data_IF_221829275422
#
_entry.id   IF_221829275422
#
_cell.length_a   1.000
_cell.length_b   1.000
_cell.length_c   1.000
_cell.angle_alpha   90.00
_cell.angle_beta   90.00
_cell.angle_gamma   90.00
#
_symmetry.space_group_name_H-M   'P 1'
#
loop_
_entity.id
_entity.type
_entity.pdbx_description
1 polymer ?
#
# COMPACT_ATOMS: atom_id res chain seq x y z
N UNK A 1 0.16 3.19 12.04
CA UNK A 1 0.83 3.58 10.94
C UNK A 1 1.89 4.97 11.26
N UNK A 2 3.24 4.50 11.42
CA UNK A 2 4.16 5.48 11.97
C UNK A 2 5.14 5.40 10.07
N UNK A 3 6.13 6.53 10.02
CA UNK A 3 6.90 6.90 9.42
C UNK A 3 8.18 7.40 9.80
N UNK A 4 9.28 6.74 9.08
CA UNK A 4 10.71 8.39 9.61
C UNK A 4 10.84 8.51 7.69
N UNK A 5 11.30 9.87 8.10
CA UNK A 5 11.84 10.67 6.82
C UNK A 5 13.33 10.39 6.67
N UNK A 6 13.86 10.84 5.86
CA UNK A 6 15.07 10.75 5.51
C UNK A 6 15.69 12.31 5.24
N UNK A 7 16.78 12.79 6.16
CA UNK A 7 16.71 14.07 5.63
C UNK A 7 18.71 13.84 5.32
N UNK A 8 19.12 15.13 4.63
CA UNK A 8 20.92 15.30 4.91
C UNK A 8 21.41 15.18 6.20
N UNK A 9 21.21 14.97 7.28
CA UNK A 9 21.54 14.57 8.47
C UNK A 9 21.24 12.73 8.64
N UNK A 10 20.59 11.95 8.36
CA UNK A 10 19.67 10.74 8.23
C UNK A 10 18.53 10.64 8.44
N UNK A 11 18.21 9.70 9.14
CA UNK A 11 17.02 9.36 9.60
C UNK A 11 16.07 10.38 10.34
N UNK A 12 14.91 10.67 10.35
CA UNK A 12 14.22 11.56 11.19
C UNK A 12 13.44 10.70 12.43
N UNK A 13 13.07 11.61 14.03
CA UNK A 13 12.32 10.81 14.44
C UNK A 13 10.71 9.95 13.95
N UNK A 14 10.85 8.94 14.26
CA UNK A 14 9.31 8.66 14.03
C UNK A 14 8.10 9.14 14.44
N UNK A 15 7.53 9.54 13.22
CA UNK A 15 6.20 10.37 13.11
C UNK A 15 4.94 9.59 13.13
N UNK A 16 4.22 9.89 13.96
CA UNK A 16 3.03 8.11 13.55
C UNK A 16 1.68 8.81 13.15
N UNK A 17 1.20 8.83 12.23
CA UNK A 17 0.15 9.43 11.30
C UNK A 17 -1.51 8.87 11.21
N UNK A 18 -1.12 7.68 11.83
CA UNK A 18 -2.52 7.05 11.72
C UNK A 18 -2.57 5.77 12.83
N UNK A 19 -3.68 5.90 13.87
CA UNK A 19 -3.92 4.93 14.75
C UNK A 19 -4.65 3.46 13.95
N UNK A 20 -4.80 2.60 14.53
CA UNK A 20 -5.61 1.58 14.04
C UNK A 20 -4.95 0.80 12.77
N UNK A 21 -4.24 1.08 11.65
CA UNK A 21 -4.01 0.62 11.01
C UNK A 21 -3.00 -0.48 11.27
N UNK A 22 -3.26 -1.88 10.31
CA UNK A 22 -2.31 -3.27 10.88
C UNK A 22 -1.81 -3.71 10.00
N UNK A 23 -1.96 -2.90 8.57
CA UNK A 23 -1.66 -3.49 7.26
C UNK A 23 -1.40 -2.49 6.11
N UNK A 24 -0.63 -1.94 5.97
CA UNK A 24 -0.27 -1.36 4.62
C UNK A 24 0.35 -1.91 3.45
N UNK A 25 0.08 -2.44 2.48
CA UNK A 25 0.50 -3.21 1.55
C UNK A 25 0.14 -2.12 0.09
N UNK A 26 1.20 -2.64 -0.69
CA UNK A 26 1.64 -1.36 -2.09
C UNK A 26 1.59 -2.45 -3.36
N UNK A 27 0.99 -2.44 -4.33
CA UNK A 27 0.76 -3.28 -5.85
C UNK A 27 1.35 -1.17 -6.73
N UNK A 28 2.41 -1.80 -7.58
CA UNK A 28 2.92 -1.00 -8.41
C UNK A 28 2.47 -1.29 -10.02
N UNK A 29 1.57 -0.46 -10.48
CA UNK A 29 0.81 -0.24 -11.89
C UNK A 29 2.51 -0.34 -12.89
N UNK A 30 2.33 -1.60 -13.34
CA UNK A 30 3.71 -1.61 -14.47
C UNK A 30 2.96 -1.63 -16.40
N UNK A 31 3.79 -0.10 -16.83
CA UNK A 31 3.53 -0.22 -18.03
C UNK A 31 4.33 -0.64 -19.06
N UNK A 32 3.87 -1.59 -19.73
CA UNK A 32 4.93 -2.62 -20.46
C UNK A 32 4.98 -2.07 -22.22
N UNK A 33 3.86 -1.69 -22.38
CA UNK A 33 3.95 -1.18 -24.12
C UNK A 33 3.73 0.68 -24.06
N UNK A 34 4.10 1.63 -23.08
CA UNK A 34 4.34 2.32 -23.40
C UNK A 34 3.25 3.58 -23.59
N UNK A 35 2.75 3.09 -23.24
CA UNK A 35 0.87 4.22 -23.26
C UNK A 35 0.68 5.14 -22.15
N UNK A 36 1.55 5.22 -21.20
CA UNK A 36 1.17 5.74 -19.31
C UNK A 36 0.00 5.08 -19.30
N UNK A 37 -0.52 3.73 -19.23
CA UNK A 37 -1.49 3.08 -18.63
C UNK A 37 -0.83 1.79 -17.95
N UNK A 38 -1.02 1.68 -16.89
CA UNK A 38 -0.57 0.47 -15.73
C UNK A 38 -1.39 -1.25 -16.84
N UNK A 39 -0.63 -1.76 -17.19
CA UNK A 39 -0.63 -2.99 -18.02
C UNK A 39 -0.78 -4.32 -16.85
N UNK A 40 0.09 -4.13 -15.90
CA UNK A 40 -0.49 -4.87 -14.64
C UNK A 40 -0.11 -4.32 -13.40
N UNK A 41 -0.43 -5.33 -12.28
CA UNK A 41 -0.11 -4.98 -10.66
C UNK A 41 0.48 -5.68 -9.98
N UNK A 42 1.85 -5.78 -9.37
CA UNK A 42 2.93 -6.35 -8.85
C UNK A 42 3.58 -5.55 -7.39
N UNK A 43 3.30 -6.30 -6.41
CA UNK A 43 3.72 -5.78 -5.07
C UNK A 43 5.55 -6.44 -4.72
N UNK A 44 5.88 -7.25 -6.01
CA UNK A 44 7.24 -7.39 -6.37
C UNK A 44 8.09 -7.10 -8.05
N UNK A 45 7.89 -5.79 -7.59
CA UNK A 45 8.76 -5.33 -8.97
C UNK A 45 9.74 -5.10 -8.95
N UNK A 46 10.43 -5.88 -9.92
CA UNK A 46 12.09 -5.67 -10.86
C UNK A 46 12.66 -4.26 -10.56
N UNK A 47 13.91 -3.94 -10.85
CA UNK A 47 14.04 -2.70 -11.30
C UNK A 47 14.22 -1.96 -12.38
N UNK A 48 13.78 -2.80 -13.55
CA UNK A 48 12.84 -2.79 -14.52
C UNK A 48 12.15 -2.25 -14.47
N UNK A 49 10.92 -2.34 -14.07
CA UNK A 49 9.71 -2.40 -13.45
C UNK A 49 9.52 -1.31 -12.99
N UNK A 50 10.23 -0.69 -12.12
CA UNK A 50 10.40 0.22 -11.42
C UNK A 50 10.42 1.92 -12.21
N UNK A 51 11.33 1.25 -13.30
CA UNK A 51 11.55 2.49 -14.37
C UNK A 51 10.18 2.84 -15.12
N UNK A 52 9.35 1.88 -15.57
CA UNK A 52 7.98 2.00 -15.87
C UNK A 52 6.67 1.85 -15.30
N UNK A 53 6.89 2.45 -13.72
CA UNK A 53 5.75 2.12 -13.03
C UNK A 53 4.78 4.28 -13.10
N UNK A 54 3.84 3.76 -13.45
CA UNK A 54 2.89 4.68 -13.69
C UNK A 54 1.94 4.94 -12.80
N UNK A 55 1.81 4.02 -11.77
CA UNK A 55 0.47 4.16 -10.73
C UNK A 55 1.32 3.05 -9.51
N UNK A 56 0.51 3.26 -8.36
CA UNK A 56 0.40 2.83 -7.00
C UNK A 56 -1.05 2.39 -6.74
N UNK A 57 -1.21 0.98 -6.68
CA UNK A 57 -2.51 0.70 -5.65
C UNK A 57 -2.27 0.32 -3.94
N UNK A 58 -2.77 1.12 -3.55
CA UNK A 58 -2.07 1.04 -2.16
C UNK A 58 -3.73 0.58 -1.56
N UNK A 59 -3.62 -0.27 -0.62
CA UNK A 59 -4.75 -1.08 0.32
C UNK A 59 -4.04 -0.86 1.87
N UNK A 60 -5.33 -0.35 2.63
CA UNK A 60 -4.62 -0.21 4.19
C UNK A 60 -5.90 -0.89 4.89
N UNK A 61 -5.97 -1.84 5.41
CA UNK A 61 -6.44 -2.46 6.69
C UNK A 61 -6.57 -1.87 7.85
N UNK A 62 -7.38 -1.86 8.31
CA UNK A 62 -8.03 -0.55 9.27
C UNK A 62 -8.65 -1.18 10.58
N UNK A 63 -8.29 -1.16 11.25
CA UNK A 63 -9.43 -1.41 12.70
C UNK A 63 -10.00 -0.80 13.69
N UNK A 64 -10.61 -0.93 14.73
CA UNK A 64 -10.93 -0.25 15.42
C UNK A 64 -10.10 -0.15 16.49
N UNK A 65 -9.96 1.06 17.20
CA UNK A 65 -9.30 1.23 18.24
C UNK A 65 -9.60 0.48 19.72
N UNK A 66 -10.99 0.16 20.07
CA UNK A 66 -11.20 -0.55 20.85
C UNK A 66 -11.78 -1.58 19.95
N UNK A 67 -12.27 -2.66 21.06
CA UNK A 67 -12.79 -4.03 20.87
C UNK A 67 -14.08 -4.03 21.57
N UNK A 68 -15.13 -4.30 20.67
CA UNK A 68 -16.39 -4.88 21.06
C UNK A 68 -16.63 -6.01 21.43
N UNK A 69 -16.89 -6.30 22.85
CA UNK A 69 -17.04 -7.98 23.40
C UNK A 69 -17.96 -8.59 22.99
N UNK A 70 -19.00 -8.06 22.24
CA UNK A 70 -19.88 -8.71 21.66
C UNK A 70 -19.79 -9.03 19.84
N UNK A 71 -18.71 -8.79 19.37
CA UNK A 71 -18.03 -9.17 17.73
C UNK A 71 -16.86 -10.43 18.08
N UNK A 72 -17.25 -10.52 17.11
CA UNK A 72 -16.28 -11.88 16.77
C UNK A 72 -15.77 -11.61 15.12
N UNK A 73 -14.39 -11.14 14.65
CA UNK A 73 -13.52 -11.02 13.61
C UNK A 73 -13.21 -12.57 13.16
N UNK A 74 -14.66 -12.91 12.61
CA UNK A 74 -13.88 -14.30 11.57
C UNK A 74 -13.70 -14.40 10.13
N UNK A 75 -13.28 -13.34 10.22
CA UNK A 75 -13.05 -13.09 8.33
C UNK A 75 -11.22 -12.59 8.52
N UNK A 76 -11.61 -13.51 7.23
CA UNK A 76 -10.11 -13.45 6.27
C UNK A 76 -10.07 -11.92 5.36
N UNK A 77 -8.87 -10.93 5.13
CA UNK A 77 -9.17 -9.84 4.27
C UNK A 77 -7.85 -9.79 3.66
N UNK A 78 -8.64 -9.74 1.74
CA UNK A 78 -7.46 -10.06 0.85
C UNK A 78 -6.67 -8.64 0.67
N UNK A 79 -5.77 -8.29 0.70
CA UNK A 79 -5.06 -6.93 0.25
C UNK A 79 -4.21 -6.78 -0.84
N UNK A 80 -5.01 -7.51 -2.34
CA UNK A 80 -4.07 -7.96 -3.72
C UNK A 80 -3.98 -9.15 -3.59
N UNK A 81 -2.63 -9.26 -3.45
CA UNK A 81 -2.12 -10.40 -3.74
C UNK A 81 -1.54 -11.01 -2.58
N UNK A 82 -1.50 -10.24 -1.00
CA UNK A 82 -1.60 -10.39 0.31
C UNK A 82 -3.07 -10.49 1.17
N UNK A 83 -2.64 -11.92 1.72
CA UNK A 83 -3.76 -12.33 2.73
C UNK A 83 -3.83 -12.28 4.49
N UNK A 84 -3.94 -11.61 4.99
CA UNK A 84 -4.61 -11.38 6.57
C UNK A 84 -5.38 -12.36 6.85
N UNK A 85 -4.68 -13.44 7.34
CA UNK A 85 -5.71 -14.58 8.55
C UNK A 85 -6.61 -14.22 9.26
N UNK A 86 -7.72 -14.83 9.63
CA UNK A 86 -8.80 -14.64 10.28
C UNK A 86 -8.16 -14.62 11.42
N UNK A 87 -8.37 -13.65 12.81
CA UNK A 87 -7.77 -13.46 14.19
C UNK A 87 -9.09 -13.72 15.44
N UNK A 88 -9.81 -13.82 14.74
CA UNK A 88 -11.00 -14.33 15.93
C UNK A 88 -11.25 -13.63 17.19
N UNK A 89 -10.68 -11.95 16.85
CA UNK A 89 -11.02 -11.12 18.03
C UNK A 89 -11.78 -10.51 17.61
N UNK A 90 -11.86 -9.45 18.75
CA UNK A 90 -13.22 -7.95 19.13
C UNK A 90 -13.27 -7.00 17.77
N UNK A 91 -12.20 -6.79 17.25
CA UNK A 91 -12.04 -6.09 16.43
C UNK A 91 -12.93 -5.65 14.94
N UNK A 92 -13.39 -4.89 14.81
CA UNK A 92 -13.66 -4.31 13.46
C UNK A 92 -12.50 -3.86 12.72
N UNK A 93 -12.83 -4.34 11.55
CA UNK A 93 -11.66 -4.45 10.08
C UNK A 93 -12.58 -3.71 9.20
N UNK A 94 -11.70 -2.92 8.23
CA UNK A 94 -11.88 -2.90 7.02
C UNK A 94 -10.98 -2.32 5.94
N UNK A 95 -10.68 -3.01 4.89
CA UNK A 95 -9.59 -2.88 3.73
C UNK A 95 -10.16 -1.38 3.12
N UNK A 96 -9.12 -0.56 2.98
CA UNK A 96 -9.40 0.40 1.94
C UNK A 96 -8.68 0.43 0.73
N UNK A 97 -8.82 0.42 -0.20
CA UNK A 97 -8.08 0.62 -1.67
C UNK A 97 -8.16 1.86 -2.35
N UNK A 98 -7.45 2.89 -2.58
CA UNK A 98 -7.11 3.85 -3.88
C UNK A 98 -6.04 3.37 -4.74
N UNK A 99 -5.65 4.23 -5.70
CA UNK A 99 -4.97 4.18 -6.80
C UNK A 99 -4.66 5.87 -7.51
N UNK A 100 -3.31 5.68 -7.36
CA UNK A 100 -2.55 7.11 -7.30
C UNK A 100 -1.53 6.82 -8.78
N UNK A 101 -1.52 7.83 -9.31
CA UNK A 101 -0.76 8.09 -10.43
C UNK A 101 0.48 8.47 -9.92
N UNK A 102 2.16 7.88 -10.64
CA UNK A 102 2.96 7.95 -10.51
C UNK A 102 3.75 9.15 -11.80
N UNK A 103 3.77 10.17 -11.61
CA UNK A 103 3.91 11.29 -12.01
C UNK A 103 5.24 11.19 -12.56
N UNK A 104 6.34 10.94 -11.69
CA UNK A 104 7.63 11.28 -11.54
C UNK A 104 8.70 10.41 -11.91
N UNK A 105 7.74 9.14 -12.61
CA UNK A 105 8.79 8.38 -13.18
C UNK A 105 8.06 8.53 -14.83
N UNK A 106 7.29 8.59 -15.02
CA UNK A 106 6.94 8.90 -16.57
C UNK A 106 7.32 9.89 -17.14
N UNK A 107 7.25 10.58 -16.43
CA UNK A 107 8.46 11.90 -17.53
C UNK A 107 9.76 11.82 -17.50
N UNK A 108 10.57 10.78 -16.38
CA UNK A 108 11.98 10.44 -16.69
C UNK A 108 11.83 9.38 -18.07
N UNK A 109 10.91 8.63 -18.01
CA UNK A 109 10.81 7.77 -19.56
C UNK A 109 10.29 8.73 -20.87
N UNK A 110 9.60 9.20 -21.01
CA UNK A 110 9.53 10.06 -22.21
C UNK A 110 10.92 11.45 -22.12
N UNK A 111 11.79 10.95 -21.49
CA UNK A 111 13.56 12.10 -22.21
C UNK A 111 13.99 11.08 -22.65
N UNK A 112 14.04 9.74 -22.79
CA UNK A 112 15.08 8.52 -23.72
C UNK A 112 14.69 8.42 -25.08
#
# INVERSE_FOLDING_TARGET
LCRRGISGSGLTATECIAEGIEDFHIQFGIDTDEDAIANLYTSMPSLADMENAVSARLFLLARSIEPDPHFTNDTEYVLGDATVPVTNDGFYRRVYTTTVALRNTASRSLMQ
#
